data_IF_793947944070
#
_entry.id   IF_793947944070
#
_cell.length_a   1.000
_cell.length_b   1.000
_cell.length_c   1.000
_cell.angle_alpha   90.00
_cell.angle_beta   90.00
_cell.angle_gamma   90.00
#
_symmetry.space_group_name_H-M   'P 1'
#
loop_
_entity.id
_entity.type
_entity.pdbx_description
1 polymer ?
#
# COMPACT_ATOMS: atom_id res chain seq x y z
N UNK A 1 11.80 3.70 11.19
CA UNK A 1 11.69 2.64 10.03
C UNK A 1 10.41 3.31 9.49
N UNK A 2 10.13 3.63 8.08
CA UNK A 2 8.57 4.34 8.01
C UNK A 2 8.32 3.77 6.69
N UNK A 3 6.71 3.56 6.79
CA UNK A 3 5.78 2.73 5.85
C UNK A 3 5.15 3.30 5.46
N UNK A 4 4.96 4.11 4.20
CA UNK A 4 3.92 4.87 3.66
C UNK A 4 2.91 4.02 2.61
N UNK A 5 1.93 4.26 2.48
CA UNK A 5 0.82 3.60 1.70
C UNK A 5 0.71 1.98 1.67
N UNK A 6 0.02 1.62 2.10
CA UNK A 6 -0.47 -0.05 1.59
C UNK A 6 -1.21 0.07 0.44
N UNK A 7 -1.45 -0.74 -0.52
CA UNK A 7 -2.19 -1.10 -1.64
C UNK A 7 -1.91 -1.96 -2.56
N UNK A 8 -3.39 -2.98 -2.33
CA UNK A 8 -3.67 -4.23 -2.88
C UNK A 8 -4.13 -4.31 -4.28
N UNK A 9 -3.46 -4.86 -5.38
CA UNK A 9 -3.65 -4.73 -6.44
C UNK A 9 -3.26 -6.05 -6.77
N UNK A 10 -4.14 -6.95 -7.62
CA UNK A 10 -3.58 -7.61 -8.60
C UNK A 10 -4.70 -8.06 -9.96
N UNK A 11 -4.40 -8.65 -10.94
CA UNK A 11 -4.46 -9.31 -12.13
C UNK A 11 -3.89 -9.07 -13.06
N UNK A 12 -2.31 -10.05 -13.55
CA UNK A 12 -1.85 -9.82 -14.53
C UNK A 12 -2.60 -10.72 -15.60
N UNK A 13 -3.97 -10.09 -16.41
CA UNK A 13 -3.95 -10.10 -17.49
C UNK A 13 -3.75 -9.21 -17.94
N UNK A 14 -2.58 -9.29 -19.33
CA UNK A 14 -2.93 -8.10 -20.08
C UNK A 14 -3.58 -8.27 -21.01
N UNK A 15 -4.86 -7.51 -20.73
CA UNK A 15 -5.86 -7.21 -21.57
C UNK A 15 -5.26 -5.80 -22.06
N UNK A 16 -5.44 -6.14 -23.57
CA UNK A 16 -4.84 -4.50 -23.83
C UNK A 16 -5.70 -3.57 -23.68
N UNK A 17 -5.78 -2.94 -22.62
CA UNK A 17 -6.52 -2.15 -22.61
C UNK A 17 -5.83 -1.06 -21.19
N UNK A 18 -5.66 0.26 -21.13
CA UNK A 18 -5.97 1.61 -20.98
C UNK A 18 -5.27 1.79 -19.59
N UNK A 19 -4.08 1.98 -19.43
CA UNK A 19 -3.82 1.90 -17.81
C UNK A 19 -3.99 3.83 -17.67
N UNK A 20 -5.07 4.28 -17.03
CA UNK A 20 -5.34 5.65 -16.55
C UNK A 20 -4.48 5.75 -15.15
N UNK A 21 -3.25 7.03 -14.99
CA UNK A 21 -3.26 7.19 -13.59
C UNK A 21 -3.51 8.79 -13.60
N UNK A 22 -4.09 8.78 -12.82
CA UNK A 22 -4.40 10.09 -12.33
C UNK A 22 -3.14 10.91 -11.20
N UNK A 23 -3.17 11.86 -11.58
CA UNK A 23 -1.99 12.85 -10.59
C UNK A 23 -3.05 13.73 -10.50
N UNK A 24 -2.84 14.05 -9.20
CA UNK A 24 -3.80 15.71 -8.63
C UNK A 24 -2.97 16.56 -9.06
N UNK A 25 -3.98 17.28 -10.16
CA UNK A 25 -3.68 18.77 -10.25
C UNK A 25 -3.09 19.15 -11.48
N UNK A 26 -2.66 18.24 -12.69
CA UNK A 26 -2.38 18.81 -14.20
C UNK A 26 -3.99 18.57 -15.02
N UNK A 27 -3.98 19.24 -16.02
CA UNK A 27 -5.06 19.02 -17.67
C UNK A 27 -4.67 17.64 -18.39
N UNK A 28 -5.73 16.51 -17.95
CA UNK A 28 -5.44 15.02 -18.24
C UNK A 28 -5.26 15.12 -19.95
N UNK A 29 -4.02 14.58 -20.18
CA UNK A 29 -3.67 14.17 -21.43
C UNK A 29 -3.80 12.76 -21.47
N UNK A 30 -4.21 12.41 -22.43
CA UNK A 30 -4.32 10.57 -23.06
C UNK A 30 -3.73 10.64 -24.25
N UNK A 31 -2.64 9.30 -23.95
CA UNK A 31 -1.73 8.86 -24.99
C UNK A 31 -2.48 7.74 -25.95
N UNK A 32 -2.85 8.56 -26.71
CA UNK A 32 -3.48 7.48 -28.08
C UNK A 32 -2.01 6.96 -29.07
N UNK A 33 -2.03 5.62 -28.60
CA UNK A 33 -1.10 4.63 -28.76
C UNK A 33 -0.81 4.52 -30.08
N UNK A 34 -2.51 4.40 -30.96
CA UNK A 34 -2.07 3.86 -31.86
C UNK A 34 -2.19 5.49 -32.99
N UNK A 35 -1.95 6.42 -32.70
CA UNK A 35 -1.98 7.74 -32.74
C UNK A 35 -0.98 8.54 -33.21
N UNK A 36 0.41 8.23 -32.12
CA UNK A 36 1.33 8.54 -31.64
C UNK A 36 0.96 10.13 -31.08
N UNK A 37 0.13 10.73 -30.71
CA UNK A 37 -0.60 11.91 -30.63
C UNK A 37 -0.88 12.28 -29.11
N UNK A 38 -0.56 13.66 -28.67
CA UNK A 38 -1.43 14.29 -27.59
C UNK A 38 -2.59 14.73 -28.12
N UNK A 39 -4.02 14.12 -27.58
CA UNK A 39 -4.94 14.60 -27.83
C UNK A 39 -5.99 15.33 -26.80
N UNK A 40 -6.23 16.29 -26.44
CA UNK A 40 -6.95 17.39 -25.98
C UNK A 40 -8.02 16.86 -25.60
N UNK A 41 -8.39 16.57 -23.96
CA UNK A 41 -10.01 16.31 -23.71
C UNK A 41 -11.22 17.67 -23.69
N UNK A 42 -11.80 17.69 -24.76
CA UNK A 42 -12.37 18.70 -24.20
C UNK A 42 -13.75 18.39 -23.36
N UNK A 43 -13.44 19.09 -21.92
CA UNK A 43 -15.07 18.67 -21.10
C UNK A 43 -16.39 19.12 -21.65
N UNK A 44 -16.53 18.31 -21.63
CA UNK A 44 -18.42 18.45 -21.93
C UNK A 44 -19.00 17.23 -21.46
N UNK A 45 -19.42 16.86 -20.09
CA UNK A 45 -20.19 15.79 -19.85
C UNK A 45 -20.36 15.82 -18.35
N UNK A 46 -21.16 15.48 -17.50
CA UNK A 46 -21.65 15.65 -16.65
C UNK A 46 -20.49 14.67 -15.48
N UNK A 47 -20.06 15.66 -14.18
CA UNK A 47 -19.38 14.67 -13.59
C UNK A 47 -19.82 13.61 -12.57
N UNK A 48 -20.25 12.58 -13.80
CA UNK A 48 -20.60 11.02 -13.19
C UNK A 48 -19.37 10.83 -12.13
N UNK A 49 -18.30 11.06 -11.34
CA UNK A 49 -17.51 10.30 -10.81
C UNK A 49 -17.59 9.09 -11.20
N UNK A 50 -17.30 8.41 -12.02
CA UNK A 50 -17.28 7.37 -13.04
C UNK A 50 -16.48 5.66 -11.70
N UNK A 51 -17.79 5.39 -11.03
CA UNK A 51 -17.20 4.25 -10.06
C UNK A 51 -16.15 2.63 -11.06
N UNK A 52 -15.34 3.29 -10.90
CA UNK A 52 -15.06 1.77 -11.75
C UNK A 52 -15.02 0.28 -10.51
N UNK A 53 -14.84 -0.15 -11.19
CA UNK A 53 -14.96 -1.67 -10.03
C UNK A 53 -13.66 -2.35 -10.61
N UNK A 54 -12.94 -2.30 -9.07
CA UNK A 54 -11.57 -3.08 -9.25
C UNK A 54 -11.94 -4.95 -8.69
N UNK A 55 -10.22 -4.93 -9.24
CA UNK A 55 -10.43 -6.42 -9.23
C UNK A 55 -11.23 -7.56 -9.92
N UNK A 56 -11.56 -6.91 -11.23
CA UNK A 56 -12.30 -7.96 -11.87
C UNK A 56 -14.19 -7.99 -11.84
N UNK A 57 -14.30 -6.73 -11.06
CA UNK A 57 -15.78 -6.40 -10.91
C UNK A 57 -16.05 -5.94 -12.10
N UNK A 58 -17.67 -6.28 -12.11
CA UNK A 58 -18.09 -5.65 -13.18
C UNK A 58 -19.11 -4.79 -12.50
N UNK A 59 -19.29 -3.71 -13.19
CA UNK A 59 -20.07 -2.49 -12.79
C UNK A 59 -21.44 -2.72 -13.94
N UNK A 60 -22.86 -2.97 -12.75
CA UNK A 60 -24.12 -3.11 -13.21
C UNK A 60 -24.88 -1.44 -12.56
N UNK A 61 -24.96 -1.08 -13.45
CA UNK A 61 -25.38 0.75 -13.24
C UNK A 61 -24.21 1.50 -12.78
N UNK A 62 -24.83 1.68 -10.93
CA UNK A 62 -23.90 2.41 -10.13
C UNK A 62 -23.45 1.63 -9.13
N UNK A 63 -23.43 0.31 -9.07
CA UNK A 63 -22.89 -0.75 -8.37
C UNK A 63 -21.87 -1.60 -8.88
N UNK A 64 -20.62 -2.08 -8.40
CA UNK A 64 -19.77 -2.85 -8.35
C UNK A 64 -20.39 -4.48 -7.73
N UNK A 65 -20.65 -5.23 -8.89
CA UNK A 65 -20.72 -6.92 -9.05
C UNK A 65 -19.61 -7.47 -8.46
N UNK A 66 -18.76 -8.23 -7.46
CA UNK A 66 -17.51 -8.25 -7.19
C UNK A 66 -17.55 -10.03 -7.62
N UNK A 67 -16.56 -10.27 -7.88
CA UNK A 67 -16.06 -12.09 -8.01
C UNK A 67 -16.22 -12.11 -5.93
N UNK A 68 -16.51 -13.65 -6.28
CA UNK A 68 -16.30 -13.94 -4.98
C UNK A 68 -15.76 -13.80 -3.58
N UNK A 69 -14.61 -13.34 -4.49
CA UNK A 69 -13.46 -13.16 -3.79
C UNK A 69 -13.36 -11.95 -3.12
N UNK A 70 -13.48 -10.49 -3.80
CA UNK A 70 -13.65 -9.46 -3.43
C UNK A 70 -14.66 -8.59 -2.92
N UNK A 71 -14.88 -7.66 -1.65
CA UNK A 71 -16.24 -6.85 -1.33
C UNK A 71 -16.06 -5.50 -1.20
N UNK A 72 -16.66 -4.72 -0.75
CA UNK A 72 -17.31 -3.44 -0.55
C UNK A 72 -17.51 -2.72 -2.18
N UNK A 73 -17.54 -0.75 -1.95
CA UNK A 73 -18.25 -0.70 -3.34
C UNK A 73 -17.29 -0.31 -4.63
N UNK A 74 -16.46 -0.99 -4.20
CA UNK A 74 -15.32 -0.79 -5.86
C UNK A 74 -14.72 -1.98 -5.91
N UNK A 75 -15.33 -3.13 -5.16
CA UNK A 75 -14.56 -4.82 -5.20
C UNK A 75 -13.14 -4.81 -4.93
N UNK A 76 -12.63 -3.90 -3.78
CA UNK A 76 -11.60 -3.59 -3.04
C UNK A 76 -11.26 -4.70 -1.89
N UNK A 77 -9.93 -4.68 -1.78
CA UNK A 77 -9.53 -5.14 -0.35
C UNK A 77 -9.59 -4.26 0.20
N UNK A 78 -9.89 -4.51 1.34
CA UNK A 78 -10.37 -3.42 2.20
C UNK A 78 -9.12 -3.16 3.15
N UNK A 79 -7.65 -3.10 2.81
CA UNK A 79 -6.30 -2.90 3.16
C UNK A 79 -5.64 -1.98 2.62
N UNK A 80 -6.33 -1.54 1.51
CA UNK A 80 -5.50 -0.13 1.21
C UNK A 80 -5.58 1.12 2.36
N UNK A 81 -4.13 1.43 2.92
CA UNK A 81 -4.44 2.52 3.51
C UNK A 81 -3.12 3.41 3.00
N UNK A 82 -3.30 4.63 2.88
CA UNK A 82 -2.53 6.10 3.08
C UNK A 82 -1.90 6.73 4.05
N UNK A 83 -2.84 6.33 5.21
CA UNK A 83 -2.45 6.94 6.35
C UNK A 83 -3.09 8.16 6.42
N UNK A 84 -3.42 9.23 5.69
CA UNK A 84 -3.26 10.60 5.45
C UNK A 84 -4.92 10.85 6.34
N UNK A 85 -5.64 10.05 6.85
CA UNK A 85 -6.40 10.62 7.45
C UNK A 85 -6.22 9.78 8.73
N UNK A 86 -4.74 9.93 9.34
CA UNK A 86 -4.26 9.85 10.97
C UNK A 86 -4.92 8.41 11.27
N UNK A 87 -5.13 7.73 10.94
CA UNK A 87 -5.13 6.37 11.15
C UNK A 87 -4.48 4.89 10.09
N UNK A 88 -4.60 3.86 10.91
CA UNK A 88 -3.90 3.01 10.46
C UNK A 88 -5.09 2.23 9.51
N UNK A 89 -6.22 2.94 9.53
CA UNK A 89 -6.98 2.06 8.50
C UNK A 89 -7.99 1.07 8.90
N UNK A 90 -7.79 -0.05 8.50
CA UNK A 90 -8.90 -1.89 8.84
C UNK A 90 -6.97 -2.52 9.18
N UNK A 91 -6.16 -2.42 9.20
CA UNK A 91 -4.32 -2.57 9.68
C UNK A 91 -4.83 -2.56 11.29
N UNK A 92 -4.52 -3.42 11.79
CA UNK A 92 -4.74 -3.53 13.26
C UNK A 92 -2.76 -3.58 13.91
N UNK A 93 -2.58 -2.61 14.72
CA UNK A 93 -1.68 -2.69 15.98
C UNK A 93 -1.21 -3.74 16.64
N UNK A 94 -0.68 -4.72 16.11
CA UNK A 94 -0.99 -6.05 17.09
C UNK A 94 0.10 -6.40 18.70
N UNK A 95 0.02 -5.94 19.42
CA UNK A 95 0.76 -6.48 20.57
C UNK A 95 1.23 -7.87 20.76
N UNK A 96 0.67 -8.35 20.22
CA UNK A 96 0.90 -10.42 20.40
C UNK A 96 2.36 -10.21 19.64
N UNK A 97 3.65 -10.41 20.42
CA UNK A 97 4.84 -10.54 19.86
C UNK A 97 5.75 -9.74 19.89
N UNK A 98 5.58 -8.24 20.30
CA UNK A 98 6.20 -6.83 19.47
C UNK A 98 6.46 -6.42 20.67
N UNK A 99 6.98 -5.60 21.00
CA UNK A 99 7.89 -4.73 22.11
C UNK A 99 7.41 -2.82 21.36
N UNK A 100 6.88 -2.69 20.74
CA UNK A 100 6.80 -1.32 20.70
C UNK A 100 5.43 -1.33 19.45
N UNK A 101 4.93 -0.30 18.64
CA UNK A 101 4.03 -0.14 18.33
C UNK A 101 4.08 1.23 16.63
N UNK A 102 3.55 0.49 16.03
CA UNK A 102 4.23 1.70 14.63
C UNK A 102 2.81 2.88 14.97
N UNK A 103 3.54 4.30 14.80
CA UNK A 103 2.22 5.13 15.11
C UNK A 103 1.53 6.05 13.70
N UNK A 104 1.14 6.56 13.34
CA UNK A 104 0.37 7.67 12.08
C UNK A 104 1.23 8.50 12.53
N UNK A 105 2.10 8.87 11.49
CA UNK A 105 3.02 10.45 12.09
C UNK A 105 2.58 11.03 10.65
N UNK A 106 3.25 12.45 11.19
CA UNK A 106 3.47 13.58 10.38
C UNK A 106 4.55 14.21 10.20
N UNK A 107 5.05 15.12 9.07
CA UNK A 107 6.15 15.60 8.98
C UNK A 107 7.86 14.90 8.86
N UNK A 108 8.49 15.58 9.35
CA UNK A 108 10.06 14.81 9.35
C UNK A 108 10.39 13.97 10.31
N UNK A 109 11.43 12.98 10.49
CA UNK A 109 11.37 11.72 11.57
C UNK A 109 12.32 12.44 12.53
N UNK A 110 11.76 12.68 13.74
CA UNK A 110 12.73 13.32 14.78
C UNK A 110 14.10 13.00 15.27
N UNK A 111 14.83 11.95 14.85
CA UNK A 111 15.59 11.38 14.77
C UNK A 111 16.65 11.98 13.40
N UNK A 112 17.81 13.28 13.51
CA UNK A 112 18.55 13.56 12.57
C UNK A 112 19.33 12.61 11.68
N UNK A 113 19.68 12.50 10.38
CA UNK A 113 20.59 12.10 9.43
C UNK A 113 19.58 10.88 9.59
N UNK A 114 17.93 10.62 9.36
CA UNK A 114 16.96 9.89 8.75
C UNK A 114 15.72 10.32 8.68
N UNK A 115 14.97 9.56 8.04
CA UNK A 115 13.96 10.58 6.84
C UNK A 115 12.22 9.75 6.92
N UNK A 116 11.62 10.22 6.11
CA UNK A 116 11.80 10.98 4.87
C UNK A 116 11.31 12.31 5.90
N UNK A 117 11.56 13.35 4.56
CA UNK A 117 11.08 14.73 5.04
C UNK A 117 10.04 15.05 4.73
N UNK A 118 9.21 14.24 3.69
CA UNK A 118 7.90 13.92 3.42
C UNK A 118 6.95 12.73 3.46
N UNK A 119 5.66 12.88 3.43
CA UNK A 119 4.94 11.59 3.12
C UNK A 119 4.91 11.00 1.60
N UNK A 120 4.82 10.03 1.43
CA UNK A 120 4.97 9.88 -0.06
C UNK A 120 3.42 10.12 -0.94
N UNK A 121 2.65 10.05 -0.55
CA UNK A 121 1.00 9.73 -1.15
C UNK A 121 0.43 11.28 -1.46
N UNK A 122 1.14 12.55 -0.68
CA UNK A 122 0.91 13.94 -0.67
C UNK A 122 2.41 14.53 -1.71
N UNK A 123 3.66 14.33 -0.92
CA UNK A 123 4.73 14.29 -1.08
C UNK A 123 5.11 15.99 -0.25
N UNK A 124 4.18 15.87 0.56
CA UNK A 124 4.37 17.18 1.30
C UNK A 124 4.06 16.32 2.79
N UNK A 125 4.89 17.85 3.97
CA UNK A 125 4.89 17.54 5.25
C UNK A 125 3.30 17.49 5.94
N UNK A 126 2.52 17.77 5.18
CA UNK A 126 0.51 17.69 5.55
C UNK A 126 0.52 15.95 5.19
N UNK A 127 1.15 14.90 4.76
CA UNK A 127 0.73 13.59 4.20
C UNK A 127 1.15 12.91 5.46
N UNK A 128 0.71 11.72 5.93
CA UNK A 128 0.77 10.95 7.05
C UNK A 128 1.48 9.58 6.17
N UNK A 129 2.38 8.91 7.37
CA UNK A 129 2.80 7.69 6.97
C UNK A 129 2.87 6.93 8.38
N UNK A 130 2.76 5.74 8.43
CA UNK A 130 2.93 4.43 9.66
C UNK A 130 4.55 4.85 9.62
N UNK A 131 5.09 4.76 11.18
CA UNK A 131 6.24 5.08 11.49
C UNK A 131 6.50 3.83 13.01
N UNK A 132 8.02 3.83 12.76
CA UNK A 132 8.76 3.64 14.08
C UNK A 132 9.98 3.96 14.29
N UNK A 133 9.82 4.18 15.34
CA UNK A 133 11.11 4.95 16.05
C UNK A 133 12.39 3.86 16.18
N UNK A 134 13.60 4.06 15.61
CA UNK A 134 14.81 2.94 16.08
C UNK A 134 15.76 3.28 16.32
N UNK A 135 16.08 4.68 16.82
CA UNK A 135 17.05 5.08 17.58
C UNK A 135 16.55 5.13 18.72
N UNK A 136 18.14 5.69 19.71
CA UNK A 136 17.58 5.08 21.36
C UNK A 136 16.14 6.02 21.70
N UNK A 137 15.69 5.28 22.94
CA UNK A 137 16.64 4.11 23.40
C UNK A 137 16.23 2.67 23.25
N UNK A 138 15.64 2.38 21.56
CA UNK A 138 15.41 1.24 21.28
C UNK A 138 16.39 -0.08 21.38
N UNK A 139 16.61 -1.24 21.56
CA UNK A 139 17.50 -2.00 21.47
C UNK A 139 17.01 -2.56 20.43
N UNK A 140 18.35 -3.86 20.04
CA UNK A 140 18.26 -5.09 18.85
C UNK A 140 17.26 -5.94 19.31
N UNK A 141 16.90 -6.26 18.09
CA UNK A 141 15.64 -7.34 18.18
C UNK A 141 14.31 -6.73 18.92
N UNK A 142 14.30 -6.11 19.17
CA UNK A 142 12.53 -5.48 18.83
C UNK A 142 12.31 -5.11 17.92
N UNK A 143 10.46 -5.21 17.74
CA UNK A 143 10.04 -5.67 16.80
C UNK A 143 8.41 -4.78 16.85
N UNK A 144 7.71 -4.30 16.09
CA UNK A 144 6.75 -3.49 16.14
C UNK A 144 5.97 -4.51 14.75
N UNK A 145 4.44 -4.31 14.91
CA UNK A 145 4.07 -5.47 14.08
C UNK A 145 2.66 -4.75 13.47
N UNK A 146 2.53 -4.33 12.44
CA UNK A 146 1.06 -3.88 11.79
C UNK A 146 0.65 -5.50 10.72
N UNK A 147 -0.75 -5.44 11.05
CA UNK A 147 -1.11 -6.60 10.37
C UNK A 147 -2.42 -6.65 9.49
N UNK A 148 -2.87 -6.97 8.48
CA UNK A 148 -3.63 -6.68 7.86
C UNK A 148 -4.82 -7.36 8.29
N UNK A 149 -5.80 -7.11 7.47
CA UNK A 149 -7.18 -7.53 7.75
C UNK A 149 -7.07 -9.11 7.33
N UNK A 150 -8.12 -9.71 7.20
CA UNK A 150 -7.98 -11.31 6.53
C UNK A 150 -8.21 -11.15 5.27
N UNK A 151 -7.31 -11.52 4.60
CA UNK A 151 -7.45 -11.90 2.80
C UNK A 151 -7.90 -13.18 2.54
N UNK A 152 -9.44 -12.92 1.73
CA UNK A 152 -9.59 -14.20 1.41
C UNK A 152 -9.03 -14.60 0.03
N UNK A 153 -9.11 -16.14 -0.44
CA UNK A 153 -8.27 -17.09 -0.56
C UNK A 153 -7.92 -16.30 -2.38
N UNK A 154 -6.66 -15.91 -2.87
CA UNK A 154 -6.63 -15.33 -4.08
C UNK A 154 -6.65 -16.83 -5.27
N UNK A 155 -5.84 -17.42 -4.30
CA UNK A 155 -6.11 -18.98 -5.52
C UNK A 155 -4.56 -18.54 -6.05
N UNK A 156 -4.33 -19.77 -6.95
CA UNK A 156 -3.04 -19.82 -7.75
C UNK A 156 -2.12 -18.53 -8.11
N UNK A 157 -3.45 -17.41 -8.90
CA UNK A 157 -3.13 -16.29 -9.31
C UNK A 157 -2.91 -15.34 -8.29
N UNK A 158 -2.83 -15.27 -7.30
CA UNK A 158 -2.21 -14.35 -6.31
C UNK A 158 -2.79 -13.53 -5.86
N UNK A 159 -2.08 -12.36 -4.70
CA UNK A 159 -2.74 -10.92 -4.93
C UNK A 159 -1.65 -10.29 -4.69
N UNK A 160 -1.45 -8.80 -5.36
CA UNK A 160 0.02 -8.21 -5.25
C UNK A 160 0.10 -7.50 -4.15
N UNK A 161 0.71 -7.31 -3.07
CA UNK A 161 0.80 -6.18 -1.84
C UNK A 161 1.88 -5.19 -2.68
N UNK A 162 1.12 -3.99 -2.83
CA UNK A 162 2.42 -2.32 -3.02
C UNK A 162 2.40 -1.98 -1.61
N UNK A 163 3.38 -1.84 -1.32
CA UNK A 163 3.65 -0.39 -0.19
C UNK A 163 5.10 -0.07 -0.76
N UNK A 164 4.98 1.35 -0.20
CA UNK A 164 6.18 2.97 -0.36
C UNK A 164 7.23 2.31 1.53
N UNK A 165 8.58 2.32 0.72
CA UNK A 165 9.25 2.39 2.07
C UNK A 165 10.32 3.17 2.39
N UNK A 166 10.95 4.06 3.56
CA UNK A 166 11.48 4.82 3.40
C UNK A 166 12.56 4.14 4.60
N UNK A 167 13.73 3.83 4.22
CA UNK A 167 14.61 3.19 5.25
C UNK A 167 16.01 3.92 5.41
N UNK A 168 15.62 5.15 5.94
CA UNK A 168 17.18 6.56 5.86
C UNK A 168 17.74 6.10 7.75
N UNK A 169 19.09 5.73 7.72
CA UNK A 169 19.54 5.84 9.12
C UNK A 169 20.33 4.66 9.64
N UNK A 170 21.23 4.61 10.21
CA UNK A 170 21.96 3.39 10.51
C UNK A 170 21.76 2.90 11.50
N UNK A 171 20.45 2.78 12.36
CA UNK A 171 20.18 1.94 13.13
C UNK A 171 18.92 1.48 12.28
N UNK A 172 18.78 1.70 11.28
CA UNK A 172 17.37 1.64 11.04
C UNK A 172 16.55 0.01 10.84
N UNK A 173 17.60 -1.08 11.04
CA UNK A 173 16.86 -2.35 11.31
C UNK A 173 16.67 -3.38 9.77
N UNK A 174 15.27 -3.98 10.30
CA UNK A 174 14.84 -4.72 8.97
C UNK A 174 13.23 -4.46 8.92
N UNK A 175 13.15 -4.55 7.44
CA UNK A 175 11.64 -4.56 7.24
C UNK A 175 11.34 -5.88 6.41
N UNK A 176 10.76 -6.68 7.03
CA UNK A 176 9.79 -7.90 6.35
C UNK A 176 8.73 -7.90 6.32
N UNK A 177 8.42 -8.82 5.34
CA UNK A 177 6.48 -8.88 5.18
C UNK A 177 6.46 -10.63 5.31
N UNK A 178 5.21 -10.98 6.21
CA UNK A 178 5.21 -12.12 6.44
C UNK A 178 3.57 -12.70 5.62
N UNK A 179 3.23 -14.00 5.04
CA UNK A 179 1.71 -14.32 5.23
C UNK A 179 1.38 -15.46 6.12
N UNK A 180 0.31 -15.54 6.53
CA UNK A 180 0.24 -16.44 7.65
C UNK A 180 -1.22 -16.29 8.20
N UNK A 181 -1.57 -17.83 8.70
CA UNK A 181 -3.31 -17.48 9.32
C UNK A 181 -2.62 -17.64 11.14
N UNK A 182 -1.68 -17.13 11.84
CA UNK A 182 -2.11 -16.89 13.08
C UNK A 182 -0.97 -18.05 13.50
N UNK A 183 -1.46 -19.01 13.44
CA UNK A 183 -0.41 -20.15 13.98
C UNK A 183 1.11 -20.44 13.08
N UNK A 184 1.21 -19.89 11.89
CA UNK A 184 2.14 -20.47 10.94
C UNK A 184 2.25 -18.71 9.60
N UNK A 185 3.73 -18.29 9.99
CA UNK A 185 3.66 -17.33 9.17
C UNK A 185 4.99 -17.78 7.92
N UNK A 186 5.03 -17.49 6.95
CA UNK A 186 5.84 -17.58 5.94
C UNK A 186 6.73 -16.32 6.07
N UNK A 187 7.77 -15.85 5.67
CA UNK A 187 8.67 -14.52 5.32
C UNK A 187 8.47 -14.73 3.67
N UNK A 188 7.92 -13.44 3.13
CA UNK A 188 8.13 -13.51 2.05
C UNK A 188 8.49 -12.37 1.18
N UNK A 189 8.65 -11.68 1.86
CA UNK A 189 9.63 -10.02 1.53
C UNK A 189 10.64 -9.83 2.89
N UNK A 190 11.69 -9.30 2.39
CA UNK A 190 12.47 -9.38 3.77
C UNK A 190 13.54 -7.88 2.95
N UNK A 191 13.96 -6.65 3.70
CA UNK A 191 14.97 -5.85 3.96
C UNK A 191 15.69 -5.39 4.71
N UNK A 192 17.24 -4.77 4.56
CA UNK A 192 17.62 -4.78 5.41
C UNK A 192 18.71 -3.42 5.75
N UNK A 193 18.89 -2.66 6.59
CA UNK A 193 19.37 -1.96 6.53
C UNK A 193 19.32 -0.62 5.54
N UNK A 194 20.31 0.00 5.90
CA UNK A 194 20.19 1.60 5.21
C UNK A 194 19.57 1.64 3.51
N UNK A 195 18.60 1.93 2.85
CA UNK A 195 18.14 2.18 1.68
C UNK A 195 18.07 3.57 1.26
N UNK A 196 19.14 4.93 1.63
CA UNK A 196 19.12 5.78 1.32
C UNK A 196 17.81 6.92 2.03
N UNK A 197 17.85 8.04 1.31
CA UNK A 197 16.57 9.14 1.83
C UNK A 197 15.60 9.15 1.08
N UNK A 198 15.24 8.35 -0.21
CA UNK A 198 14.04 8.06 -1.33
C UNK A 198 13.16 6.88 -0.68
N UNK A 199 11.98 7.89 -1.55
CA UNK A 199 10.73 6.90 -1.15
C UNK A 199 11.24 5.51 -2.34
N UNK A 200 10.87 4.37 -1.42
CA UNK A 200 11.21 2.98 -2.96
C UNK A 200 9.39 2.51 -2.77
N UNK A 201 9.53 1.49 -3.71
CA UNK A 201 8.64 0.47 -3.84
C UNK A 201 8.60 -0.58 -3.53
N UNK A 202 8.48 -1.51 -2.55
CA UNK A 202 8.15 -2.99 -2.18
C UNK A 202 6.93 -3.77 -3.09
N UNK A 203 7.37 -4.55 -3.26
CA UNK A 203 5.85 -4.85 -4.05
C UNK A 203 6.18 -7.16 -4.25
N UNK A 204 4.88 -7.01 -3.37
CA UNK A 204 5.19 -8.96 -3.22
C UNK A 204 3.82 -9.53 -3.87
N UNK A 205 3.86 -10.81 -4.37
CA UNK A 205 2.73 -11.63 -4.70
C UNK A 205 2.37 -12.55 -3.38
N UNK A 206 1.16 -12.62 -3.22
CA UNK A 206 1.07 -13.28 -1.69
C UNK A 206 -0.20 -14.45 -2.76
N UNK A 207 0.36 -15.70 -2.79
CA UNK A 207 -0.41 -16.59 -2.90
C UNK A 207 -0.76 -17.53 -1.69
N UNK A 208 -2.00 -17.92 -1.74
CA UNK A 208 -2.87 -18.91 -1.11
C UNK A 208 -4.09 -19.45 -1.41
N UNK A 209 -4.48 -20.59 -0.78
CA UNK A 209 -5.48 -21.31 -1.15
C UNK A 209 -6.77 -21.28 0.11
N UNK A 210 -6.01 -20.50 1.35
CA UNK A 210 -6.61 -20.41 2.79
C UNK A 210 -6.64 -18.88 3.19
N UNK A 211 -7.16 -18.82 3.76
CA UNK A 211 -7.77 -17.38 4.25
C UNK A 211 -6.41 -16.93 4.96
N UNK A 212 -5.57 -15.69 4.99
CA UNK A 212 -4.29 -15.39 5.74
C UNK A 212 -4.69 -13.90 5.86
N UNK A 213 -3.67 -13.76 6.32
CA UNK A 213 -3.06 -11.99 7.08
C UNK A 213 -1.74 -11.90 6.51
N UNK A 214 -1.51 -10.92 6.28
CA UNK A 214 -0.12 -9.98 5.78
C UNK A 214 0.24 -9.54 7.27
N UNK A 215 1.55 -9.43 7.25
CA UNK A 215 2.35 -8.46 8.69
C UNK A 215 3.90 -7.91 8.63
N UNK A 216 3.86 -6.87 8.77
CA UNK A 216 5.27 -6.52 8.37
C UNK A 216 5.63 -6.94 9.96
N UNK A 217 7.44 -6.93 10.08
CA UNK A 217 8.20 -7.06 11.25
C UNK A 217 9.50 -6.34 11.00
#
# INVERSE_FOLDING_TARGET
MVLAGFSLSCFTRKTKGIHLFERPNDSMFVLDLKRRSLVTATASASIHIGLTCLNGGTLLGATCLCTSRFAGKRCQIDADCTFDAGTVCNWADTHAGDTFDWIVYHEETPTDDTGPENDHSLGTANGSYAFIESSAPRIKDEKARLQSPVFNPPGPEGLCLHFWYNMNGETIGQLNVYKGNGSTAELVWALSGNQGTQWKEGMVTLVSLEKFVASNY
#
